data_IF_635523080262
#
_entry.id   IF_635523080262
#
_cell.length_a   1.000
_cell.length_b   1.000
_cell.length_c   1.000
_cell.angle_alpha   90.00
_cell.angle_beta   90.00
_cell.angle_gamma   90.00
#
_symmetry.space_group_name_H-M   'P 1'
#
loop_
_entity.id
_entity.type
_entity.pdbx_description
1 polymer ?
#
# COMPACT_ATOMS: atom_id res chain seq x y z
N UNK A 1 -21.81 16.20 -16.05
CA UNK A 1 -23.04 15.68 -15.88
C UNK A 1 -22.87 13.73 -15.67
N UNK A 2 -21.77 13.50 -14.84
CA UNK A 2 -22.26 11.90 -14.37
C UNK A 2 -21.53 12.31 -13.04
N UNK A 3 -23.03 12.57 -12.24
CA UNK A 3 -22.11 12.36 -10.91
C UNK A 3 -23.43 12.09 -9.93
N UNK A 4 -23.40 10.57 -10.13
CA UNK A 4 -24.46 9.93 -9.72
C UNK A 4 -24.50 8.84 -9.45
N UNK A 5 -23.60 7.71 -9.56
CA UNK A 5 -23.67 6.13 -9.08
C UNK A 5 -22.04 5.82 -8.86
N UNK A 6 -21.42 6.35 -7.66
CA UNK A 6 -20.53 5.85 -6.31
C UNK A 6 -21.14 5.22 -5.34
N UNK A 7 -22.04 5.36 -4.90
CA UNK A 7 -22.74 4.79 -3.78
C UNK A 7 -23.24 3.40 -3.88
N UNK A 8 -23.31 2.65 -4.69
CA UNK A 8 -23.73 1.02 -5.00
C UNK A 8 -22.83 0.33 -5.38
N UNK A 9 -21.53 0.41 -6.13
CA UNK A 9 -20.22 -0.23 -6.74
C UNK A 9 -19.42 -0.35 -5.68
N UNK A 10 -19.32 0.60 -4.33
CA UNK A 10 -18.35 0.33 -3.09
C UNK A 10 -18.05 -1.28 -2.77
N UNK A 11 -19.20 -2.26 -2.92
CA UNK A 11 -19.30 -3.28 -2.12
C UNK A 11 -18.71 -4.42 -2.88
N UNK A 12 -18.17 -4.17 -3.70
CA UNK A 12 -17.51 -5.56 -4.59
C UNK A 12 -15.79 -5.18 -5.05
N UNK A 13 -15.08 -5.19 -4.38
CA UNK A 13 -13.71 -5.61 -5.00
C UNK A 13 -12.53 -4.62 -5.03
N UNK A 14 -12.40 -3.80 -3.73
CA UNK A 14 -11.05 -3.25 -3.13
C UNK A 14 -10.51 -3.99 -2.88
N UNK A 15 -10.67 -5.18 -2.65
CA UNK A 15 -9.77 -6.06 -1.87
C UNK A 15 -8.51 -6.40 -2.49
N UNK A 16 -7.82 -6.14 -3.95
CA UNK A 16 -7.66 -7.35 -4.45
C UNK A 16 -5.89 -6.87 -4.81
N UNK A 17 -5.37 -6.17 -4.02
CA UNK A 17 -4.12 -5.88 -4.28
C UNK A 17 -2.80 -5.93 -3.30
N UNK A 18 -3.34 -6.07 -1.93
CA UNK A 18 -2.81 -6.97 -0.68
C UNK A 18 -2.83 -8.14 -0.53
N UNK A 19 -4.23 -8.57 -0.88
CA UNK A 19 -4.78 -10.69 -0.35
C UNK A 19 -4.05 -11.29 -1.18
N UNK A 20 -3.37 -10.88 -1.92
CA UNK A 20 -2.59 -11.79 -3.25
C UNK A 20 -1.17 -12.12 -2.73
N UNK A 21 -0.51 -11.07 -1.43
CA UNK A 21 0.53 -11.01 -0.87
C UNK A 21 0.30 -12.51 0.35
N UNK A 22 -0.79 -12.91 0.57
CA UNK A 22 -0.66 -13.63 1.93
C UNK A 22 -1.71 -15.04 1.57
N UNK A 23 -2.93 -14.98 0.22
CA UNK A 23 -3.57 -15.64 0.21
C UNK A 23 -3.11 -16.90 -0.84
N UNK A 24 -2.05 -16.50 -1.02
CA UNK A 24 -1.57 -17.82 -2.44
C UNK A 24 -1.21 -18.96 -1.56
N UNK A 25 -1.68 -19.56 -0.36
CA UNK A 25 -1.24 -20.82 0.15
C UNK A 25 -2.48 -21.68 0.11
N UNK A 26 -4.23 -21.41 -0.30
CA UNK A 26 -4.86 -22.87 -0.38
C UNK A 26 -5.55 -21.87 -2.06
N UNK A 27 -5.03 -22.63 -3.16
CA UNK A 27 -6.32 -23.31 -3.73
C UNK A 27 -5.62 -23.91 -5.34
N UNK A 28 -5.01 -25.61 -4.82
CA UNK A 28 -4.81 -26.60 -6.53
C UNK A 28 -5.18 -27.73 -4.92
N UNK A 29 -5.84 -28.24 -4.89
CA UNK A 29 -6.79 -29.46 -5.48
C UNK A 29 -7.91 -29.92 -5.91
N UNK A 30 -8.77 -29.99 -6.99
CA UNK A 30 -10.13 -30.35 -7.67
C UNK A 30 -10.12 -32.00 -6.86
N UNK A 31 -11.99 -31.91 -7.48
CA UNK A 31 -12.52 -32.81 -7.83
C UNK A 31 -13.99 -32.64 -8.23
N UNK A 32 -14.74 -32.90 -8.99
CA UNK A 32 -16.06 -32.70 -9.74
C UNK A 32 -16.56 -33.71 -8.60
N UNK A 33 -17.90 -33.74 -8.81
CA UNK A 33 -19.16 -34.22 -8.63
C UNK A 33 -20.44 -33.96 -7.90
N UNK A 34 -21.34 -33.54 -8.87
CA UNK A 34 -22.82 -34.32 -8.87
C UNK A 34 -23.79 -33.69 -7.83
N UNK A 35 -24.70 -32.97 -9.22
CA UNK A 35 -26.32 -33.23 -8.84
C UNK A 35 -26.87 -33.70 -7.34
N UNK A 36 -27.67 -32.56 -7.03
CA UNK A 36 -29.31 -33.34 -5.95
C UNK A 36 -30.19 -32.01 -5.64
N UNK A 37 -30.72 -31.65 -6.08
CA UNK A 37 -32.51 -30.60 -5.66
C UNK A 37 -32.27 -31.27 -3.96
N UNK A 38 -33.35 -30.10 -3.34
CA UNK A 38 -34.83 -29.50 -3.20
C UNK A 38 -35.02 -29.04 -2.02
N UNK A 39 -35.28 -27.98 -2.38
CA UNK A 39 -36.85 -27.65 -1.01
C UNK A 39 -36.50 -27.60 0.17
N UNK A 40 -37.36 -26.81 1.19
CA UNK A 40 -38.19 -26.42 2.01
C UNK A 40 -38.02 -25.49 2.85
N UNK A 41 -38.60 -24.25 2.87
CA UNK A 41 -39.78 -23.83 3.16
C UNK A 41 -39.93 -23.26 4.82
N UNK A 42 -40.22 -21.88 4.74
CA UNK A 42 -41.06 -21.53 6.27
C UNK A 42 -40.21 -21.31 7.36
N UNK A 43 -40.47 -19.89 8.34
CA UNK A 43 -41.68 -18.99 8.12
C UNK A 43 -41.28 -18.01 8.98
N UNK A 44 -41.54 -16.56 8.46
CA UNK A 44 -42.62 -15.18 8.59
C UNK A 44 -42.96 -15.34 9.69
N UNK A 45 -42.75 -14.09 9.69
CA UNK A 45 -43.35 -12.64 10.76
C UNK A 45 -43.14 -12.10 11.84
N UNK A 46 -42.33 -10.89 12.13
CA UNK A 46 -43.17 -9.89 12.01
C UNK A 46 -42.66 -8.68 12.72
N UNK A 47 -42.69 -7.61 11.85
CA UNK A 47 -43.08 -6.03 12.89
C UNK A 47 -42.62 -4.91 13.99
N UNK A 48 -42.46 -4.11 13.67
CA UNK A 48 -42.38 -2.98 14.69
C UNK A 48 -41.45 -2.21 14.71
N UNK A 49 -40.56 -1.09 14.15
CA UNK A 49 -40.93 0.26 14.77
C UNK A 49 -41.12 0.64 16.43
N UNK A 50 -40.60 1.38 17.21
CA UNK A 50 -40.29 2.76 16.86
C UNK A 50 -39.17 3.31 17.88
N UNK A 51 -38.77 4.68 17.60
CA UNK A 51 -37.96 5.88 18.06
C UNK A 51 -37.88 5.86 19.65
N UNK A 52 -37.16 6.85 20.14
CA UNK A 52 -36.97 7.52 21.28
C UNK A 52 -36.41 7.79 22.24
N UNK A 53 -35.59 8.61 23.12
CA UNK A 53 -35.34 9.04 24.03
C UNK A 53 -34.79 9.32 25.20
N UNK A 54 -33.79 9.83 25.05
CA UNK A 54 -32.98 10.42 26.49
C UNK A 54 -33.44 10.54 27.61
N UNK A 55 -32.65 10.35 28.67
CA UNK A 55 -32.60 10.68 29.78
C UNK A 55 -31.80 10.17 31.20
N UNK A 56 -30.69 10.08 31.47
CA UNK A 56 -30.12 10.63 32.83
C UNK A 56 -30.26 9.63 34.34
N UNK A 57 -28.82 9.26 34.65
CA UNK A 57 -28.66 9.22 36.06
C UNK A 57 -27.89 8.18 36.93
N UNK A 58 -26.90 9.07 36.86
CA UNK A 58 -25.54 8.41 38.07
C UNK A 58 -26.17 8.21 38.98
N UNK A 59 -26.17 6.86 39.27
CA UNK A 59 -25.58 6.29 41.31
C UNK A 59 -24.59 5.12 41.21
N UNK A 60 -23.08 5.47 41.32
CA UNK A 60 -22.54 4.51 42.59
C UNK A 60 -22.36 3.50 42.21
N UNK A 61 -21.09 2.38 41.74
CA UNK A 61 -20.20 1.55 41.72
C UNK A 61 -20.30 0.38 42.83
N UNK A 62 -20.10 -0.50 43.60
CA UNK A 62 -19.12 -1.10 43.88
C UNK A 62 -18.20 -2.93 43.38
N UNK A 63 -16.99 -2.70 42.62
CA UNK A 63 -16.39 -4.04 43.00
C UNK A 63 -16.44 -5.20 41.97
N UNK A 64 -15.87 -4.95 40.85
CA UNK A 64 -14.92 -5.75 39.98
C UNK A 64 -15.42 -5.36 38.48
N UNK A 65 -14.77 -4.76 37.66
CA UNK A 65 -15.24 -3.72 36.40
C UNK A 65 -15.47 -4.90 35.31
N UNK A 66 -16.29 -5.22 34.98
CA UNK A 66 -17.03 -5.64 33.80
C UNK A 66 -16.13 -4.44 32.50
N UNK A 67 -15.81 -4.76 31.95
CA UNK A 67 -15.61 -3.91 30.49
C UNK A 67 -16.75 -3.54 30.02
N UNK A 68 -17.34 -2.78 30.14
CA UNK A 68 -18.06 -1.32 29.23
C UNK A 68 -17.35 -1.16 27.89
N UNK A 69 -17.34 -1.98 26.91
CA UNK A 69 -16.71 -1.67 25.76
C UNK A 69 -17.30 -0.13 25.34
N UNK A 70 -15.97 0.47 25.33
CA UNK A 70 -16.54 2.24 24.60
C UNK A 70 -16.60 1.97 23.01
N UNK A 71 -17.84 2.23 22.98
CA UNK A 71 -17.90 2.58 20.96
C UNK A 71 -17.08 3.69 20.67
N UNK A 72 -16.22 2.98 19.93
CA UNK A 72 -15.25 3.66 19.27
C UNK A 72 -15.20 4.26 18.08
N UNK A 73 -15.20 4.96 17.63
CA UNK A 73 -15.26 5.73 15.72
C UNK A 73 -14.53 4.50 15.08
N UNK A 74 -13.46 4.03 15.25
CA UNK A 74 -12.42 3.36 14.60
C UNK A 74 -11.86 2.58 15.80
N UNK A 75 -12.48 0.99 15.21
CA UNK A 75 -12.18 -0.29 16.03
C UNK A 75 -11.77 -1.29 15.44
N UNK A 76 -10.81 -2.05 15.66
CA UNK A 76 -10.27 -3.43 15.08
C UNK A 76 -10.42 -4.99 16.01
N UNK A 77 -11.75 -5.40 15.95
CA UNK A 77 -11.60 -6.24 16.82
C UNK A 77 -12.14 -6.16 18.51
N UNK A 78 -11.82 -6.44 19.17
CA UNK A 78 -10.71 -5.90 20.62
C UNK A 78 -9.57 -6.09 20.70
N UNK A 79 -8.72 -5.37 20.09
CA UNK A 79 -7.49 -5.44 19.64
C UNK A 79 -7.26 -3.75 20.43
N UNK A 80 -8.07 -2.47 19.52
CA UNK A 80 -7.48 -1.38 19.81
C UNK A 80 -8.59 -0.47 19.46
N UNK A 81 -9.09 0.80 19.41
CA UNK A 81 -9.38 2.27 19.27
C UNK A 81 -9.16 2.89 19.39
N UNK A 82 -9.86 4.24 18.39
CA UNK A 82 -9.84 5.64 18.92
C UNK A 82 -10.91 6.42 18.16
N UNK A 83 -11.41 7.52 18.65
CA UNK A 83 -12.32 8.18 18.44
C UNK A 83 -11.96 9.51 17.01
N UNK A 84 -12.73 9.70 16.25
CA UNK A 84 -12.94 10.84 14.98
C UNK A 84 -13.13 12.23 15.54
N UNK A 85 -12.22 12.92 15.77
CA UNK A 85 -12.91 14.61 16.02
C UNK A 85 -13.77 14.69 15.18
N UNK A 86 -14.51 15.76 16.08
CA UNK A 86 -15.85 16.70 15.65
C UNK A 86 -15.55 16.91 14.28
N UNK A 87 -16.16 16.87 13.25
CA UNK A 87 -16.14 17.56 12.02
C UNK A 87 -16.50 16.49 10.48
N UNK A 88 -16.02 15.36 10.89
CA UNK A 88 -16.37 14.32 9.86
C UNK A 88 -14.59 13.35 9.66
N UNK A 89 -15.85 12.29 8.81
CA UNK A 89 -14.52 11.29 8.83
C UNK A 89 -15.26 10.38 7.36
N UNK A 90 -15.95 10.93 6.58
CA UNK A 90 -16.78 10.41 5.62
C UNK A 90 -16.23 9.31 4.97
N UNK A 91 -14.88 9.31 4.93
CA UNK A 91 -14.46 8.53 4.29
C UNK A 91 -12.70 7.58 4.72
N UNK A 92 -12.77 6.80 5.31
CA UNK A 92 -11.60 5.87 5.67
C UNK A 92 -10.72 5.33 3.96
N UNK A 93 -9.77 6.16 4.03
CA UNK A 93 -9.02 5.45 2.88
C UNK A 93 -7.66 5.08 3.45
N UNK A 94 -6.93 4.62 2.50
CA UNK A 94 -5.24 4.50 2.36
C UNK A 94 -4.53 5.74 2.14
N UNK A 95 -3.99 5.70 3.40
CA UNK A 95 -2.77 7.08 3.22
C UNK A 95 -1.79 6.69 3.01
N UNK A 96 -0.85 7.68 2.09
CA UNK A 96 0.73 7.59 1.62
C UNK A 96 1.59 6.62 2.90
N UNK A 97 2.93 6.35 2.13
CA UNK A 97 3.48 5.90 3.18
C UNK A 97 2.84 4.74 4.09
N UNK A 98 2.07 3.50 3.75
CA UNK A 98 1.01 2.82 4.20
C UNK A 98 0.08 2.88 5.99
N UNK A 99 0.37 4.10 6.15
CA UNK A 99 -0.88 4.96 6.65
C UNK A 99 -2.20 4.20 6.60
N UNK A 100 -2.84 3.29 7.93
CA UNK A 100 -3.95 2.37 7.00
C UNK A 100 -5.23 3.56 7.05
N UNK A 101 -5.71 4.55 8.04
CA UNK A 101 -6.28 5.12 8.30
C UNK A 101 -6.03 6.83 7.36
N UNK A 102 -6.94 7.15 6.47
CA UNK A 102 -6.71 8.34 5.98
C UNK A 102 -8.17 9.18 5.84
N UNK A 103 -8.16 10.30 6.86
CA UNK A 103 -9.59 10.34 7.23
C UNK A 103 -9.43 12.49 6.31
N UNK A 104 -10.63 13.05 5.32
CA UNK A 104 -10.03 14.34 5.10
C UNK A 104 -11.33 15.02 5.06
N UNK A 105 -10.54 15.96 6.22
CA UNK A 105 -11.40 17.36 6.76
C UNK A 105 -11.74 18.57 5.97
N UNK A 106 -12.27 18.24 4.63
CA UNK A 106 -13.03 19.14 3.69
C UNK A 106 -12.97 20.42 3.98
N UNK A 107 -13.81 20.65 5.18
CA UNK A 107 -14.02 22.42 5.40
C UNK A 107 -12.78 23.16 6.40
N UNK A 108 -12.03 22.13 6.55
CA UNK A 108 -10.37 22.88 7.18
C UNK A 108 -9.79 22.66 6.19
N UNK A 109 -9.46 21.82 5.23
CA UNK A 109 -8.00 21.31 4.03
C UNK A 109 -7.04 20.43 4.79
N UNK A 110 -7.80 19.55 5.95
CA UNK A 110 -6.96 19.23 6.24
C UNK A 110 -7.29 17.72 6.15
N UNK A 111 -5.93 17.02 6.11
CA UNK A 111 -6.02 15.05 6.19
C UNK A 111 -5.38 14.72 7.64
N UNK A 112 -6.32 13.84 8.34
CA UNK A 112 -5.89 13.18 9.39
C UNK A 112 -5.25 11.60 8.75
N UNK A 113 -4.43 11.34 9.23
CA UNK A 113 -3.31 9.88 8.84
C UNK A 113 -3.23 9.58 10.50
N UNK A 114 -3.65 8.18 10.29
CA UNK A 114 -3.56 7.15 11.61
C UNK A 114 -3.06 6.10 10.97
N UNK A 115 -2.21 5.43 12.22
CA UNK A 115 -1.29 4.22 12.10
C UNK A 115 -1.38 3.60 13.13
N UNK A 116 -1.84 2.25 13.33
CA UNK A 116 -1.80 1.06 14.60
C UNK A 116 -0.77 0.15 14.07
N UNK A 117 0.23 -0.06 14.87
CA UNK A 117 0.88 -1.40 14.52
C UNK A 117 1.71 -2.06 16.05
N UNK A 118 2.03 -3.48 16.27
CA UNK A 118 2.51 -4.07 17.08
C UNK A 118 3.84 -3.32 17.46
N UNK A 119 3.85 -3.05 18.79
CA UNK A 119 4.96 -2.16 19.63
C UNK A 119 6.12 -3.25 19.17
N UNK A 120 7.15 -2.41 18.67
CA UNK A 120 8.41 -2.85 18.25
C UNK A 120 9.44 -2.15 19.53
N UNK A 121 10.44 -3.05 20.05
CA UNK A 121 11.26 -2.20 20.87
C UNK A 121 11.95 -1.02 20.53
N UNK A 122 12.50 -1.08 19.59
CA UNK A 122 12.81 -0.35 18.57
C UNK A 122 12.01 1.47 18.75
N UNK A 123 10.65 1.39 18.15
CA UNK A 123 9.81 2.34 18.39
C UNK A 123 9.65 3.14 19.41
N UNK A 124 9.80 1.55 20.89
CA UNK A 124 9.55 2.14 22.16
C UNK A 124 11.36 3.32 22.57
N UNK A 125 12.17 3.10 21.64
CA UNK A 125 13.28 3.81 22.53
C UNK A 125 13.03 5.06 22.29
N UNK A 126 12.17 5.58 21.32
CA UNK A 126 11.80 6.85 20.56
C UNK A 126 11.64 7.84 21.73
N UNK A 127 10.74 6.82 22.71
CA UNK A 127 9.91 7.68 23.61
C UNK A 127 10.75 7.46 25.33
N UNK A 128 11.33 6.10 25.28
CA UNK A 128 11.91 6.34 26.50
C UNK A 128 13.49 7.03 26.20
N UNK A 129 14.48 7.89 25.36
CA UNK A 129 15.25 8.86 25.30
C UNK A 129 14.69 9.82 24.57
N UNK A 130 13.41 10.46 25.22
CA UNK A 130 12.87 11.60 24.58
C UNK A 130 13.91 12.77 25.07
N UNK A 131 14.80 13.22 25.85
CA UNK A 131 15.80 14.05 26.20
C UNK A 131 16.77 14.34 25.10
N UNK A 132 16.83 13.01 24.18
CA UNK A 132 18.05 13.08 23.08
C UNK A 132 17.16 12.94 21.87
N UNK A 133 16.22 12.66 21.37
CA UNK A 133 15.13 12.09 20.50
C UNK A 133 14.31 13.99 20.38
N UNK A 134 14.04 14.00 21.32
CA UNK A 134 13.19 15.82 20.80
C UNK A 134 14.16 16.61 20.20
N UNK A 135 15.27 16.88 20.61
CA UNK A 135 16.24 17.70 19.84
C UNK A 135 17.07 17.45 18.44
N UNK A 136 16.57 15.77 18.39
CA UNK A 136 16.90 15.14 17.30
C UNK A 136 16.13 15.26 16.01
N UNK A 137 14.88 15.90 16.46
CA UNK A 137 13.50 15.93 15.10
C UNK A 137 13.95 17.22 14.35
N UNK A 138 14.21 18.20 15.37
CA UNK A 138 14.63 19.54 14.70
C UNK A 138 15.50 19.51 13.77
N UNK A 139 16.75 18.80 14.25
CA UNK A 139 17.47 18.75 13.24
C UNK A 139 17.06 17.09 12.21
N UNK A 140 16.38 16.37 11.95
CA UNK A 140 15.60 15.81 10.94
C UNK A 140 14.99 16.30 10.31
N UNK A 141 14.46 17.61 11.00
CA UNK A 141 13.51 18.16 10.15
C UNK A 141 13.68 19.26 8.86
N UNK A 142 15.18 19.47 9.33
CA UNK A 142 15.79 20.56 8.62
C UNK A 142 16.76 19.72 7.32
N UNK A 143 17.12 18.44 7.50
CA UNK A 143 17.88 17.37 6.42
C UNK A 143 16.87 17.02 5.89
N UNK A 144 15.23 16.59 6.29
CA UNK A 144 14.13 16.43 5.31
C UNK A 144 13.86 17.11 4.32
N UNK A 145 13.52 18.45 4.71
CA UNK A 145 12.36 19.57 4.41
C UNK A 145 13.73 20.74 4.03
N UNK A 146 15.05 20.91 4.30
CA UNK A 146 15.68 22.26 3.59
C UNK A 146 15.25 23.19 4.34
N UNK A 147 15.36 24.12 3.13
CA UNK A 147 15.11 25.83 3.06
C UNK A 147 13.27 25.72 2.75
N UNK A 148 12.79 24.70 3.12
CA UNK A 148 11.57 24.74 3.02
C UNK A 148 10.23 24.63 4.63
N UNK A 149 11.79 23.76 5.12
CA UNK A 149 11.35 24.52 6.46
C UNK A 149 11.41 25.36 7.01
N UNK A 150 10.28 25.99 7.61
CA UNK A 150 9.49 27.25 8.04
C UNK A 150 10.02 27.94 9.45
N UNK A 151 9.36 26.34 10.46
CA UNK A 151 9.36 26.64 11.97
C UNK A 151 9.51 25.15 12.06
N UNK A 152 10.10 24.28 13.34
CA UNK A 152 9.56 23.41 14.36
C UNK A 152 9.53 23.83 15.67
N UNK A 153 8.11 23.39 16.10
CA UNK A 153 7.01 23.58 16.78
C UNK A 153 7.71 23.10 18.46
N UNK A 154 7.46 23.16 19.48
CA UNK A 154 7.76 22.64 20.61
C UNK A 154 7.41 20.46 20.20
N UNK A 155 8.14 20.07 20.70
CA UNK A 155 8.18 18.68 20.84
C UNK A 155 7.82 18.41 22.27
N UNK A 156 6.58 17.46 22.93
CA UNK A 156 6.75 17.53 24.33
C UNK A 156 5.98 15.88 24.18
N UNK A 157 6.48 15.37 25.74
CA UNK A 157 6.32 14.29 26.19
C UNK A 157 5.37 14.68 27.12
N UNK A 158 3.62 13.91 26.71
CA UNK A 158 2.49 13.87 27.53
C UNK A 158 2.62 12.73 28.68
N UNK A 159 2.21 13.34 29.99
CA UNK A 159 1.84 12.22 31.05
C UNK A 159 0.69 11.54 31.07
N UNK A 160 0.47 10.37 31.26
CA UNK A 160 -0.90 9.61 30.85
C UNK A 160 -0.82 8.21 30.69
N UNK A 161 -1.98 7.63 30.48
CA UNK A 161 -2.22 6.02 30.42
C UNK A 161 -0.50 5.20 29.57
N UNK A 162 -0.34 5.77 29.05
CA UNK A 162 0.56 5.50 27.94
C UNK A 162 1.39 6.31 28.16
N UNK A 163 3.03 6.43 26.96
CA UNK A 163 3.57 7.85 26.38
C UNK A 163 3.09 8.64 25.71
N UNK A 164 3.05 9.58 25.23
CA UNK A 164 2.64 10.44 23.68
C UNK A 164 3.38 11.28 23.47
N UNK A 165 4.37 11.22 22.54
CA UNK A 165 4.99 11.76 22.14
C UNK A 165 4.65 13.16 20.68
N UNK A 166 4.71 14.33 20.75
CA UNK A 166 3.88 15.32 20.20
C UNK A 166 5.25 16.16 19.66
N UNK A 167 4.82 16.43 18.25
CA UNK A 167 5.48 17.79 17.54
C UNK A 167 4.92 18.46 16.50
N UNK A 168 5.37 19.48 16.30
CA UNK A 168 4.61 20.21 15.06
C UNK A 168 5.48 20.93 14.26
N UNK A 169 5.57 21.14 13.27
CA UNK A 169 6.15 22.34 12.44
C UNK A 169 5.56 22.97 11.06
N UNK A 170 6.19 23.69 10.81
CA UNK A 170 5.37 24.55 9.01
C UNK A 170 6.66 24.23 8.16
N UNK A 171 6.09 23.92 6.79
CA UNK A 171 7.13 24.26 5.41
C UNK A 171 6.25 24.57 4.13
N UNK A 172 6.97 25.26 3.84
CA UNK A 172 6.54 26.00 2.41
C UNK A 172 6.75 25.72 0.78
N UNK A 173 5.96 25.90 0.23
CA UNK A 173 6.29 25.33 -1.16
C UNK A 173 5.05 26.23 -1.81
N UNK A 174 6.13 26.82 -3.35
CA UNK A 174 4.98 27.65 -3.93
C UNK A 174 4.19 28.49 -3.69
N UNK A 175 4.16 29.18 -2.25
CA UNK A 175 3.57 29.83 -1.89
C UNK A 175 2.69 29.17 -0.64
N UNK A 176 2.29 28.24 -0.56
CA UNK A 176 1.14 27.31 0.08
C UNK A 176 2.01 26.93 1.38
N UNK A 177 1.54 27.21 2.40
CA UNK A 177 1.87 26.62 3.98
C UNK A 177 1.59 25.37 4.76
N UNK A 178 2.16 24.62 5.24
CA UNK A 178 1.44 22.85 5.20
C UNK A 178 2.40 23.26 6.63
N UNK A 179 1.30 22.96 7.67
CA UNK A 179 1.45 22.70 9.12
C UNK A 179 0.98 21.46 9.30
N UNK A 180 1.56 20.52 10.09
CA UNK A 180 2.01 19.56 9.94
C UNK A 180 2.12 19.29 11.97
N UNK A 181 1.00 18.27 12.20
CA UNK A 181 1.65 17.97 13.82
C UNK A 181 1.29 16.38 14.13
N UNK A 182 2.18 15.80 14.63
CA UNK A 182 2.17 14.44 15.06
C UNK A 182 2.30 14.01 16.20
N UNK A 183 1.72 12.69 16.68
CA UNK A 183 1.44 12.33 18.14
C UNK A 183 1.97 10.70 17.61
N UNK A 184 2.47 10.41 18.67
CA UNK A 184 3.14 8.55 18.20
C UNK A 184 2.91 8.24 19.72
N UNK A 185 1.65 7.37 20.63
CA UNK A 185 1.55 7.09 21.34
C UNK A 185 1.82 5.49 21.56
N UNK A 186 2.66 5.09 22.52
CA UNK A 186 3.36 4.06 22.53
C UNK A 186 2.84 3.20 24.06
N UNK A 187 2.27 2.24 23.19
CA UNK A 187 0.81 1.40 23.93
C UNK A 187 1.91 0.18 24.67
N UNK A 188 1.12 -0.70 25.59
CA UNK A 188 1.96 -1.91 25.88
C UNK A 188 2.00 -3.18 25.01
N UNK A 189 0.77 -3.20 24.02
CA UNK A 189 0.86 -4.13 22.84
C UNK A 189 0.63 -3.08 21.94
N UNK A 190 -0.03 -1.95 21.44
CA UNK A 190 0.50 -1.42 20.23
C UNK A 190 0.90 -0.09 20.09
N UNK A 191 1.84 0.49 18.96
CA UNK A 191 2.24 2.20 19.14
C UNK A 191 0.99 2.20 17.86
N UNK A 192 0.48 3.43 18.21
CA UNK A 192 -0.19 4.49 17.35
C UNK A 192 0.48 5.44 16.70
N UNK A 193 0.15 6.14 15.81
CA UNK A 193 0.49 7.26 15.19
C UNK A 193 -0.15 8.06 14.41
N UNK A 194 -0.68 8.99 14.65
CA UNK A 194 -1.31 10.53 13.96
C UNK A 194 -0.93 11.40 13.53
N UNK A 195 -0.36 11.97 11.96
CA UNK A 195 -0.29 13.22 12.03
C UNK A 195 -1.18 13.67 10.94
N UNK A 196 -1.56 14.78 11.28
CA UNK A 196 -2.60 16.10 10.33
C UNK A 196 -1.89 16.80 9.90
N UNK A 197 -1.88 16.85 8.49
CA UNK A 197 -1.31 17.98 7.57
C UNK A 197 -2.58 18.87 6.74
N UNK A 198 -2.43 20.12 7.03
CA UNK A 198 -2.89 21.16 6.34
C UNK A 198 -2.90 22.06 6.23
N UNK A 199 -3.61 23.59 6.03
CA UNK A 199 -3.09 24.82 5.68
C UNK A 199 -3.52 25.54 7.36
N UNK A 200 -4.31 24.89 7.98
CA UNK A 200 -4.82 25.56 9.23
C UNK A 200 -3.93 24.50 10.42
N UNK A 201 -2.99 25.74 11.45
CA UNK A 201 -2.25 24.97 12.42
C UNK A 201 -3.22 24.60 13.73
N UNK A 202 -4.64 25.37 13.93
CA UNK A 202 -5.24 25.13 15.00
C UNK A 202 -6.00 23.73 14.48
N UNK A 203 -6.52 23.50 13.76
CA UNK A 203 -7.34 22.14 13.22
C UNK A 203 -6.01 21.25 12.86
N UNK A 204 -5.53 21.45 12.10
CA UNK A 204 -4.31 20.31 12.16
C UNK A 204 -3.50 19.69 13.73
N UNK A 205 -3.20 20.60 14.29
CA UNK A 205 -2.93 20.48 16.01
C UNK A 205 -4.10 19.44 16.73
N UNK A 206 -5.24 20.46 16.70
CA UNK A 206 -6.58 19.65 17.52
C UNK A 206 -6.86 18.24 16.78
N UNK A 207 -6.96 18.27 15.40
CA UNK A 207 -7.41 16.89 14.77
C UNK A 207 -6.19 15.45 15.41
N UNK A 208 -5.16 15.63 15.21
CA UNK A 208 -4.35 14.94 15.91
C UNK A 208 -4.10 14.47 17.29
N UNK A 209 -4.28 15.93 18.07
CA UNK A 209 -4.23 15.69 19.11
C UNK A 209 -5.36 14.67 20.01
N UNK A 210 -6.55 15.03 19.56
CA UNK A 210 -7.78 14.72 19.59
C UNK A 210 -7.90 13.16 19.73
N UNK A 211 -7.53 12.59 18.34
CA UNK A 211 -7.64 11.32 17.99
C UNK A 211 -6.18 10.33 18.78
N UNK A 212 -5.03 10.82 19.14
CA UNK A 212 -4.66 10.32 20.31
C UNK A 212 -4.61 10.50 21.22
N UNK A 213 -5.54 11.57 21.90
CA UNK A 213 -5.98 11.67 23.44
C UNK A 213 -7.10 10.24 23.64
N UNK A 214 -7.56 9.84 22.32
CA UNK A 214 -8.58 8.92 22.35
C UNK A 214 -8.48 7.91 22.53
N UNK A 215 -7.31 7.55 22.09
CA UNK A 215 -6.71 5.81 21.57
C UNK A 215 -6.68 5.00 22.80
N UNK A 216 -6.94 3.91 22.71
CA UNK A 216 -6.98 2.96 23.69
C UNK A 216 -6.92 1.62 23.36
N UNK A 217 -5.50 0.82 24.16
CA UNK A 217 -5.97 -1.00 23.82
C UNK A 217 -6.84 -1.53 24.36
N UNK A 218 -7.66 -2.52 24.23
CA UNK A 218 -8.82 -2.98 24.66
C UNK A 218 -8.93 -4.63 24.76
N UNK A 219 -7.26 -4.91 24.48
CA UNK A 219 -7.06 -6.56 25.20
C UNK A 219 -7.23 -7.39 24.33
N UNK A 220 -7.68 -7.35 23.89
CA UNK A 220 -7.76 -8.48 22.78
C UNK A 220 -6.97 -8.62 21.19
N UNK A 221 -7.36 -9.43 20.49
CA UNK A 221 -6.70 -9.73 19.38
C UNK A 221 -6.90 -8.58 18.00
N UNK A 222 -6.35 -7.87 17.56
CA UNK A 222 -5.97 -6.93 16.28
C UNK A 222 -5.97 -7.52 15.02
N UNK A 223 -6.94 -7.91 13.71
CA UNK A 223 -6.65 -7.88 12.44
C UNK A 223 -6.29 -7.43 11.34
N UNK A 224 -6.14 -6.11 11.43
CA UNK A 224 -5.48 -4.85 10.83
C UNK A 224 -4.75 -4.78 11.66
N UNK A 225 -2.93 -4.73 11.25
CA UNK A 225 -2.27 -4.39 11.99
C UNK A 225 -1.20 -3.36 11.19
N UNK A 226 -0.79 -2.28 10.80
CA UNK A 226 0.24 -1.76 9.90
C UNK A 226 1.38 -2.88 9.80
N UNK A 227 1.64 -3.22 8.82
CA UNK A 227 3.20 -3.48 8.47
C UNK A 227 3.92 -2.05 8.74
N UNK A 228 5.95 -2.59 8.67
CA UNK A 228 6.41 -1.61 8.88
C UNK A 228 6.15 -0.56 7.88
N UNK A 229 6.79 0.78 8.29
CA UNK A 229 6.72 2.02 7.07
C UNK A 229 6.92 1.91 5.84
N UNK A 230 6.59 1.33 4.60
CA UNK A 230 7.19 1.20 3.08
C UNK A 230 8.40 2.03 3.01
N UNK A 231 8.28 3.22 3.50
CA UNK A 231 9.64 3.77 3.98
C UNK A 231 9.81 4.62 2.92
N UNK A 232 9.17 5.71 3.21
CA UNK A 232 8.71 6.84 2.52
C UNK A 232 9.90 7.77 3.52
N UNK A 233 10.96 8.76 2.58
CA UNK A 233 12.40 9.16 3.34
C UNK A 233 13.20 8.23 4.29
N UNK A 234 12.87 7.37 4.49
CA UNK A 234 13.85 6.28 5.60
C UNK A 234 15.75 6.47 5.10
N UNK A 235 16.22 6.87 4.43
CA UNK A 235 17.52 6.96 4.02
C UNK A 235 18.03 8.43 4.92
N UNK A 236 16.43 9.41 5.42
CA UNK A 236 16.84 10.36 6.57
C UNK A 236 16.36 10.55 7.89
N UNK A 237 15.92 9.22 8.09
CA UNK A 237 15.22 8.98 8.89
C UNK A 237 15.58 8.02 10.16
N UNK A 238 16.47 8.28 11.06
CA UNK A 238 17.08 7.39 12.13
C UNK A 238 16.06 6.72 13.18
N UNK A 239 14.74 6.74 12.79
CA UNK A 239 13.52 5.65 13.44
C UNK A 239 12.74 4.64 12.37
N UNK A 240 13.28 3.68 12.16
CA UNK A 240 12.70 2.70 10.89
C UNK A 240 11.76 2.09 11.20
N UNK A 241 10.84 2.13 12.68
CA UNK A 241 9.65 1.74 13.09
C UNK A 241 9.11 2.47 13.27
N UNK A 242 8.82 3.85 13.08
CA UNK A 242 7.98 4.99 13.11
C UNK A 242 8.12 5.58 11.32
N UNK A 243 6.53 6.07 11.08
CA UNK A 243 6.65 6.92 9.68
C UNK A 243 7.86 8.26 9.66
N UNK A 244 8.49 8.71 8.82
CA UNK A 244 9.22 9.60 8.39
C UNK A 244 7.41 10.88 8.57
N UNK A 245 7.65 11.44 9.48
CA UNK A 245 6.70 12.50 9.05
C UNK A 245 6.87 14.14 8.39
N UNK A 246 7.94 14.31 7.86
CA UNK A 246 9.06 15.07 7.27
C UNK A 246 8.60 14.48 5.58
N UNK A 247 9.28 13.33 5.34
CA UNK A 247 8.70 12.95 4.06
C UNK A 247 7.08 12.70 3.61
N UNK A 248 6.05 12.51 4.52
CA UNK A 248 5.10 12.91 4.15
C UNK A 248 4.46 14.19 4.02
N UNK A 249 4.91 15.09 4.57
CA UNK A 249 4.65 16.47 4.44
C UNK A 249 5.61 17.11 3.12
N UNK A 250 6.70 16.65 2.85
CA UNK A 250 7.33 16.42 1.40
C UNK A 250 6.35 15.68 0.39
N UNK A 251 5.78 14.45 0.42
CA UNK A 251 4.90 14.19 -0.71
C UNK A 251 3.75 15.11 -0.50
N UNK A 252 3.24 15.78 0.48
CA UNK A 252 1.42 16.75 0.43
C UNK A 252 1.99 17.87 -0.44
N UNK A 253 3.59 18.27 0.02
CA UNK A 253 3.92 19.30 -0.83
C UNK A 253 4.06 19.33 -2.50
N UNK A 254 4.75 17.95 -2.92
CA UNK A 254 4.88 17.52 -3.91
C UNK A 254 3.33 17.61 -4.71
N UNK A 255 2.32 17.03 -4.02
CA UNK A 255 0.62 16.87 -4.71
C UNK A 255 0.40 19.00 -5.22
N UNK A 256 0.69 19.48 -4.67
CA UNK A 256 0.74 21.02 -4.72
C UNK A 256 1.57 21.77 -5.75
N UNK A 257 3.14 21.65 -5.60
CA UNK A 257 3.97 21.79 -6.58
C UNK A 257 5.14 20.92 -6.60
N UNK A 258 6.23 20.61 -7.43
CA UNK A 258 7.30 19.93 -7.44
C UNK A 258 8.32 21.45 -6.95
N UNK A 259 9.45 20.18 -6.05
CA UNK A 259 10.37 21.53 -4.98
C UNK A 259 11.52 22.35 -6.31
N UNK A 260 11.57 23.60 -6.39
CA UNK A 260 12.69 24.28 -7.31
C UNK A 260 13.95 23.33 -7.79
N UNK A 261 14.10 22.36 -7.18
CA UNK A 261 15.32 21.83 -7.86
C UNK A 261 14.66 20.58 -8.63
N UNK A 262 13.49 20.27 -8.39
CA UNK A 262 12.80 19.00 -9.16
C UNK A 262 12.09 19.74 -10.19
N UNK A 263 11.66 20.90 -10.55
CA UNK A 263 10.79 21.98 -11.19
C UNK A 263 11.90 22.10 -12.55
N UNK A 264 13.73 22.12 -11.92
CA UNK A 264 14.77 22.26 -12.89
C UNK A 264 14.61 21.40 -13.69
N UNK A 265 14.42 20.06 -13.71
CA UNK A 265 14.67 18.95 -14.48
C UNK A 265 12.83 18.75 -14.76
N UNK A 266 12.14 18.96 -14.53
CA UNK A 266 10.95 18.52 -15.14
C UNK A 266 10.30 18.89 -16.35
N UNK A 267 9.84 17.91 -17.62
CA UNK A 267 9.35 18.25 -18.50
C UNK A 267 7.72 17.18 -19.12
N UNK A 268 7.26 17.80 -19.80
CA UNK A 268 6.34 17.23 -19.97
C UNK A 268 6.34 15.74 -20.98
N UNK A 269 5.43 15.13 -20.76
CA UNK A 269 5.59 13.75 -21.11
C UNK A 269 4.75 13.70 -22.04
N UNK A 270 5.50 13.02 -23.02
CA UNK A 270 5.28 12.72 -25.04
C UNK A 270 4.82 11.19 -24.41
N UNK A 271 3.48 11.11 -24.77
CA UNK A 271 2.79 9.65 -24.51
C UNK A 271 3.20 8.76 -25.99
N UNK A 272 3.35 7.31 -25.91
CA UNK A 272 3.34 6.70 -27.15
C UNK A 272 1.93 5.67 -27.11
N UNK A 273 1.87 5.45 -26.12
CA UNK A 273 0.77 5.07 -25.81
C UNK A 273 -0.75 5.73 -25.57
N UNK A 274 -1.89 6.11 -26.67
CA UNK A 274 -3.00 6.81 -26.03
C UNK A 274 -3.96 6.12 -25.24
N UNK A 275 -3.41 4.80 -25.03
CA UNK A 275 -4.32 3.82 -23.79
C UNK A 275 -3.70 4.90 -22.10
N UNK A 276 -2.65 4.35 -22.54
CA UNK A 276 -1.78 5.00 -21.30
C UNK A 276 -2.03 6.16 -20.65
N UNK A 277 -1.69 7.19 -21.77
CA UNK A 277 -2.14 8.66 -21.82
C UNK A 277 -3.23 9.21 -20.98
N UNK A 278 -4.64 8.09 -21.51
CA UNK A 278 -6.07 8.47 -21.37
C UNK A 278 -5.97 7.78 -19.28
N UNK A 279 -5.42 6.75 -19.34
CA UNK A 279 -5.35 6.27 -17.68
C UNK A 279 -4.74 7.61 -17.06
N UNK A 280 -3.32 7.75 -17.13
CA UNK A 280 -2.71 8.17 -16.27
C UNK A 280 -3.31 9.73 -16.29
N UNK A 281 -3.48 10.79 -17.68
CA UNK A 281 -4.42 11.50 -16.95
C UNK A 281 -5.61 11.85 -16.32
N UNK A 282 -6.80 10.81 -16.92
CA UNK A 282 -7.80 10.60 -15.73
C UNK A 282 -7.24 10.52 -14.31
N UNK A 283 -6.20 9.47 -13.20
CA UNK A 283 -5.12 9.33 -12.47
C UNK A 283 -5.15 10.52 -11.59
N UNK A 284 -4.20 11.25 -12.63
CA UNK A 284 -3.52 12.86 -12.16
C UNK A 284 -4.81 13.91 -12.51
N UNK A 285 -5.76 13.40 -12.76
CA UNK A 285 -6.72 14.56 -13.15
C UNK A 285 -6.47 15.64 -13.77
N UNK A 286 -5.80 15.20 -14.97
CA UNK A 286 -5.28 16.33 -16.05
C UNK A 286 -5.77 15.94 -17.29
N UNK A 287 -7.05 16.15 -17.60
CA UNK A 287 -8.14 16.20 -18.99
C UNK A 287 -7.38 16.57 -20.02
N UNK A 288 -7.38 18.10 -19.46
CA UNK A 288 -7.07 19.22 -20.79
C UNK A 288 -5.37 20.10 -20.76
N UNK A 289 -4.96 19.72 -19.63
CA UNK A 289 -3.51 20.08 -19.08
C UNK A 289 -2.20 19.01 -19.66
N UNK A 290 -0.88 19.92 -19.50
CA UNK A 290 -0.18 19.04 -20.18
C UNK A 290 0.93 17.85 -18.62
N UNK A 291 0.84 16.46 -18.74
CA UNK A 291 1.30 15.64 -17.57
C UNK A 291 2.98 15.63 -17.90
N UNK A 292 3.06 16.59 -16.38
CA UNK A 292 4.56 16.21 -16.60
C UNK A 292 5.50 15.05 -15.45
N UNK A 293 6.42 15.65 -15.41
CA UNK A 293 7.39 13.86 -15.39
C UNK A 293 7.08 13.97 -13.41
N UNK A 294 7.04 15.12 -13.47
CA UNK A 294 7.31 15.67 -11.51
C UNK A 294 6.01 14.92 -10.82
N UNK A 295 4.66 14.95 -11.82
CA UNK A 295 3.11 14.27 -11.77
C UNK A 295 3.10 12.44 -11.33
N UNK A 296 4.45 12.02 -11.94
CA UNK A 296 4.79 10.69 -11.43
C UNK A 296 5.66 9.85 -10.66
N UNK A 297 6.14 11.29 -10.05
CA UNK A 297 7.43 11.22 -9.13
C UNK A 297 6.74 10.44 -7.88
N UNK A 298 5.63 10.62 -7.23
CA UNK A 298 5.14 10.15 -5.94
C UNK A 298 4.46 8.36 -5.96
N UNK A 299 4.65 8.21 -7.13
CA UNK A 299 4.33 6.85 -7.30
C UNK A 299 5.29 5.62 -7.02
N UNK A 300 5.38 4.99 -6.27
CA UNK A 300 5.47 3.65 -5.67
C UNK A 300 5.29 2.42 -6.37
N UNK A 301 3.92 2.23 -6.29
CA UNK A 301 3.72 1.04 -7.09
C UNK A 301 2.47 1.49 -7.97
N UNK A 302 2.72 0.69 -9.02
CA UNK A 302 1.38 0.90 -9.95
C UNK A 302 0.54 -0.48 -10.41
N UNK A 303 -0.53 -0.18 -10.93
CA UNK A 303 -1.13 -1.51 -11.49
C UNK A 303 -2.18 -0.98 -12.66
N UNK A 304 -1.77 -1.88 -13.81
CA UNK A 304 -3.23 -1.90 -15.17
C UNK A 304 -3.84 -2.92 -15.31
N UNK A 305 -4.60 -2.98 -15.05
CA UNK A 305 -5.41 -4.18 -15.93
C UNK A 305 -6.63 -3.61 -16.80
N UNK A 306 -6.68 -5.03 -17.91
CA UNK A 306 -8.37 -4.57 -18.31
C UNK A 306 -9.42 -5.70 -17.84
N UNK A 307 -10.56 -5.16 -17.48
CA UNK A 307 -11.42 -5.69 -17.11
C UNK A 307 -12.41 -5.81 -18.11
N UNK A 308 -12.43 -7.06 -18.28
CA UNK A 308 -13.01 -8.02 -19.89
C UNK A 308 -14.38 -7.87 -19.23
N UNK A 309 -15.44 -8.13 -17.95
CA UNK A 309 -16.25 -7.93 -17.43
C UNK A 309 -17.21 -6.52 -17.55
N UNK A 310 -16.61 -5.57 -17.74
CA UNK A 310 -17.22 -4.03 -18.01
C UNK A 310 -16.31 -3.83 -19.25
N UNK A 311 -15.51 -4.03 -19.83
CA UNK A 311 -14.47 -3.47 -21.04
C UNK A 311 -14.05 -2.15 -20.48
N UNK A 312 -13.31 -2.09 -18.99
CA UNK A 312 -12.63 -0.72 -19.05
C UNK A 312 -11.62 -1.05 -18.78
N UNK A 313 -10.44 0.03 -18.76
CA UNK A 313 -8.65 -0.09 -18.38
C UNK A 313 -9.37 0.33 -16.56
N UNK A 314 -8.56 -0.08 -16.03
CA UNK A 314 -8.18 0.25 -14.66
C UNK A 314 -6.73 0.47 -14.49
N UNK A 315 -6.36 1.49 -13.73
CA UNK A 315 -5.22 2.19 -13.37
C UNK A 315 -5.46 2.46 -11.60
N UNK A 316 -4.25 1.90 -10.98
CA UNK A 316 -4.02 2.08 -9.65
C UNK A 316 -2.75 2.64 -9.58
N UNK A 317 -2.14 3.55 -8.69
CA UNK A 317 -0.79 4.14 -8.20
C UNK A 317 -1.07 4.34 -6.92
N UNK A 318 -0.41 3.73 -5.95
CA UNK A 318 -0.38 3.76 -4.44
C UNK A 318 -2.09 3.60 -4.44
N UNK A 319 -2.63 4.92 -3.10
CA UNK A 319 -4.23 4.86 -3.02
C UNK A 319 -4.88 5.06 -3.59
N UNK A 320 -3.89 6.03 -5.35
CA UNK A 320 -5.02 5.96 -6.70
C UNK A 320 -5.42 5.20 -7.27
N UNK A 321 -6.98 5.74 -7.71
CA UNK A 321 -7.04 4.69 -8.63
C UNK A 321 -8.38 5.40 -10.10
N UNK A 322 -8.03 4.96 -11.30
CA UNK A 322 -8.62 5.30 -11.92
C UNK A 322 -9.36 4.51 -13.12
N UNK A 323 -10.39 4.47 -13.86
CA UNK A 323 -11.13 3.80 -14.75
C UNK A 323 -11.40 4.69 -16.24
N UNK A 324 -11.38 4.11 -17.16
CA UNK A 324 -11.65 4.34 -18.58
C UNK A 324 -12.12 3.29 -19.03
N UNK A 325 -13.42 3.64 -19.59
CA UNK A 325 -13.94 2.95 -21.10
C UNK A 325 -12.73 2.20 -22.02
N UNK A 326 -12.81 1.08 -22.35
CA UNK A 326 -11.66 0.97 -23.55
C UNK A 326 -11.97 1.02 -25.07
N UNK A 327 -13.47 2.14 -24.82
CA UNK A 327 -14.00 2.30 -25.90
C UNK A 327 -13.38 3.07 -27.73
N UNK A 328 -12.64 2.29 -28.55
CA UNK A 328 -11.52 2.38 -28.89
C UNK A 328 -10.31 2.89 -28.91
N UNK A 329 -9.60 2.22 -27.66
CA UNK A 329 -8.21 2.25 -27.15
C UNK A 329 -8.45 0.88 -26.66
N UNK A 330 -6.85 0.59 -27.08
CA UNK A 330 -6.03 -0.55 -27.09
C UNK A 330 -4.55 -0.36 -26.51
N UNK A 331 -4.43 -1.30 -25.14
CA UNK A 331 -2.96 -1.15 -24.88
C UNK A 331 -2.07 -1.68 -25.91
N UNK A 332 -0.79 -1.05 -26.65
CA UNK A 332 -0.11 -1.67 -27.55
C UNK A 332 1.17 -1.45 -26.87
N UNK A 333 1.54 -0.80 -26.23
CA UNK A 333 2.96 -0.71 -25.96
C UNK A 333 3.13 -0.46 -24.21
N UNK A 334 4.11 -0.60 -23.37
CA UNK A 334 4.69 -0.61 -22.57
C UNK A 334 5.76 0.47 -22.10
N UNK A 335 5.91 1.61 -23.08
CA UNK A 335 7.04 1.82 -23.25
C UNK A 335 7.05 3.30 -22.37
N UNK A 336 5.64 3.86 -22.05
CA UNK A 336 5.41 4.69 -21.22
C UNK A 336 5.28 4.72 -19.83
N UNK A 337 5.76 3.14 -19.73
CA UNK A 337 5.67 2.93 -18.13
C UNK A 337 7.25 3.23 -17.51
N UNK A 338 7.89 3.67 -18.27
CA UNK A 338 9.49 4.15 -18.03
C UNK A 338 8.97 5.70 -17.40
N UNK A 339 8.47 6.01 -17.70
CA UNK A 339 8.03 7.57 -17.03
C UNK A 339 7.71 7.52 -15.36
N UNK A 340 7.68 6.61 -14.84
CA UNK A 340 7.48 6.00 -13.81
C UNK A 340 8.32 6.08 -12.58
N UNK A 341 9.54 6.91 -12.69
CA UNK A 341 10.88 6.90 -12.07
C UNK A 341 10.83 6.08 -10.70
N UNK A 342 9.95 6.22 -10.06
CA UNK A 342 10.07 5.82 -8.34
C UNK A 342 9.15 4.66 -8.01
N UNK A 343 8.59 3.86 -9.52
CA UNK A 343 7.66 2.55 -9.14
C UNK A 343 9.04 1.24 -8.73
N UNK A 344 8.76 0.75 -7.48
CA UNK A 344 9.14 -0.58 -6.95
C UNK A 344 8.18 -1.53 -6.94
N UNK A 345 6.88 -1.37 -7.07
CA UNK A 345 6.18 -2.70 -7.58
C UNK A 345 5.11 -1.97 -8.46
N UNK A 346 5.05 -3.33 -9.67
CA UNK A 346 4.11 -3.50 -10.63
C UNK A 346 3.87 -4.44 -11.16
N UNK A 347 2.16 -4.33 -11.18
CA UNK A 347 1.08 -5.10 -11.55
C UNK A 347 0.77 -5.34 -12.75
N UNK A 348 0.60 -6.25 -13.77
CA UNK A 348 0.19 -5.68 -15.25
C UNK A 348 -1.17 -6.84 -15.18
N UNK A 349 -2.19 -6.43 -15.99
CA UNK A 349 -3.17 -7.43 -16.40
C UNK A 349 -3.71 -6.83 -17.44
N UNK A 350 -3.00 -7.59 -18.37
CA UNK A 350 -3.15 -6.76 -19.84
C UNK A 350 -2.92 -8.29 -20.76
N UNK A 351 -4.24 -8.45 -21.21
CA UNK A 351 -4.53 -10.06 -22.11
C UNK A 351 -3.67 -9.88 -23.62
N UNK A 352 -3.87 -8.57 -24.05
CA UNK A 352 -3.12 -8.29 -25.47
C UNK A 352 -1.97 -7.97 -25.63
N UNK A 353 -1.22 -7.94 -24.38
CA UNK A 353 0.40 -7.25 -24.68
C UNK A 353 1.31 -8.27 -24.85
N UNK A 354 2.50 -8.12 -25.54
CA UNK A 354 2.96 -9.70 -25.94
C UNK A 354 4.60 -8.83 -25.79
N UNK A 355 5.35 -7.40 -25.93
CA UNK A 355 6.74 -7.23 -26.00
C UNK A 355 6.88 -6.74 -24.54
N UNK A 356 7.55 -7.47 -23.38
CA UNK A 356 7.68 -7.01 -22.31
C UNK A 356 9.41 -6.24 -22.32
N UNK A 357 10.18 -6.33 -23.24
CA UNK A 357 10.98 -5.74 -23.61
C UNK A 357 11.19 -4.00 -22.87
N UNK A 358 10.84 -3.16 -22.76
CA UNK A 358 10.02 -1.91 -22.24
C UNK A 358 10.59 -2.09 -20.87
N UNK A 359 9.79 -2.89 -20.21
CA UNK A 359 10.10 -3.47 -18.42
C UNK A 359 11.77 -3.40 -18.27
N UNK A 360 12.10 -3.34 -18.89
CA UNK A 360 13.84 -3.62 -18.76
C UNK A 360 14.56 -2.28 -18.39
N UNK A 361 13.88 -1.11 -18.32
CA UNK A 361 14.28 0.28 -18.18
C UNK A 361 14.03 0.61 -16.66
N UNK A 362 12.82 -0.72 -16.20
CA UNK A 362 12.34 -0.14 -14.86
C UNK A 362 12.96 -0.85 -13.91
N UNK A 363 14.47 -0.65 -13.34
CA UNK A 363 15.67 -1.37 -13.18
C UNK A 363 15.70 -1.30 -11.61
N UNK A 364 14.72 -0.05 -10.89
CA UNK A 364 14.09 -0.28 -9.45
C UNK A 364 13.29 -1.26 -8.67
N UNK A 365 12.55 -1.84 -10.02
CA UNK A 365 11.34 -2.80 -9.74
C UNK A 365 11.84 -3.96 -8.64
N UNK A 366 11.50 -3.90 -7.44
CA UNK A 366 11.54 -4.76 -6.41
C UNK A 366 10.13 -6.15 -6.33
N UNK A 367 9.33 -5.78 -7.05
CA UNK A 367 8.03 -6.68 -6.91
C UNK A 367 7.41 -6.71 -8.78
N UNK A 368 6.88 -7.73 -9.54
CA UNK A 368 6.72 -7.61 -10.56
C UNK A 368 5.59 -8.55 -10.85
N UNK A 369 4.64 -8.54 -11.08
CA UNK A 369 3.39 -9.56 -11.76
C UNK A 369 2.82 -9.26 -12.93
N UNK A 370 2.70 -10.21 -13.47
CA UNK A 370 2.55 -9.74 -14.81
C UNK A 370 1.27 -11.28 -15.02
N UNK A 371 0.06 -10.90 -15.18
CA UNK A 371 -1.19 -11.52 -15.75
C UNK A 371 -1.66 -10.90 -17.39
N UNK A 372 -0.96 -12.21 -18.30
CA UNK A 372 -1.80 -11.91 -19.59
C UNK A 372 -2.02 -13.04 -20.23
N UNK A 373 -2.17 -12.78 -21.38
CA UNK A 373 -2.51 -14.25 -22.42
C UNK A 373 -1.39 -13.95 -23.19
N UNK A 374 -0.70 -13.31 -23.97
CA UNK A 374 0.48 -13.13 -24.44
C UNK A 374 1.47 -14.34 -24.54
N UNK A 375 2.81 -13.89 -25.36
CA UNK A 375 3.43 -15.19 -25.48
C UNK A 375 5.12 -14.80 -25.65
N UNK A 376 5.96 -15.79 -25.19
CA UNK A 376 7.38 -14.77 -25.58
C UNK A 376 8.15 -15.92 -25.91
N UNK A 377 9.46 -15.50 -26.98
CA UNK A 377 10.60 -16.22 -27.15
C UNK A 377 11.64 -16.26 -26.20
N UNK A 378 11.91 -15.61 -25.29
CA UNK A 378 12.67 -15.33 -24.34
C UNK A 378 11.96 -14.30 -23.40
N UNK A 379 13.08 -14.64 -21.96
CA UNK A 379 13.07 -13.77 -20.86
C UNK A 379 14.21 -12.92 -20.51
N UNK A 380 14.89 -12.35 -21.95
CA UNK A 380 16.10 -11.25 -21.73
C UNK A 380 16.09 -10.02 -20.89
N UNK A 381 14.39 -9.25 -21.02
CA UNK A 381 13.62 -8.34 -20.50
C UNK A 381 14.06 -8.25 -19.06
N UNK A 382 13.99 -9.27 -18.25
CA UNK A 382 14.49 -9.69 -16.67
C UNK A 382 16.06 -9.49 -16.57
N UNK A 383 16.70 -9.54 -17.45
CA UNK A 383 17.85 -9.11 -17.27
C UNK A 383 18.83 -8.09 -16.35
N UNK A 384 17.84 -6.81 -16.59
CA UNK A 384 18.25 -5.68 -16.19
C UNK A 384 17.60 -5.28 -14.75
N UNK A 385 16.62 -6.06 -14.48
CA UNK A 385 15.67 -5.96 -13.09
C UNK A 385 16.56 -6.58 -11.81
N UNK A 386 17.75 -5.87 -11.58
CA UNK A 386 18.63 -6.95 -10.35
C UNK A 386 17.57 -6.82 -8.91
N UNK A 387 17.26 -5.69 -8.44
CA UNK A 387 16.04 -5.26 -7.83
C UNK A 387 15.40 -6.40 -7.20
N UNK A 388 14.92 -6.73 -8.11
CA UNK A 388 13.84 -7.85 -8.13
C UNK A 388 13.70 -9.15 -6.87
N UNK A 389 12.71 -8.67 -5.86
CA UNK A 389 12.70 -9.68 -5.00
C UNK A 389 11.26 -10.64 -5.11
N UNK A 390 10.53 -10.39 -5.75
CA UNK A 390 9.35 -11.17 -6.56
C UNK A 390 8.70 -11.13 -7.74
N UNK A 391 8.92 -12.01 -7.78
CA UNK A 391 8.58 -12.31 -9.75
C UNK A 391 7.29 -13.50 -9.92
N UNK A 392 6.05 -12.70 -10.28
CA UNK A 392 4.87 -13.90 -10.55
C UNK A 392 5.12 -13.67 -12.12
N UNK A 393 4.46 -14.86 -13.19
CA UNK A 393 4.09 -14.48 -14.20
C UNK A 393 3.48 -15.05 -14.59
N UNK A 394 1.86 -14.91 -14.76
CA UNK A 394 0.70 -16.42 -15.28
C UNK A 394 0.21 -15.88 -16.74
N UNK A 395 -0.41 -16.65 -17.16
CA UNK A 395 -0.98 -16.95 -18.77
C UNK A 395 0.30 -16.42 -19.71
N UNK A 396 1.23 -15.83 -19.56
CA UNK A 396 2.52 -15.96 -20.31
C UNK A 396 2.97 -17.22 -20.90
N UNK A 397 2.70 -17.33 -22.39
CA UNK A 397 3.38 -18.50 -22.78
C UNK A 397 4.85 -18.73 -23.41
N UNK A 398 5.62 -18.92 -22.36
CA UNK A 398 6.68 -18.98 -22.46
C UNK A 398 7.15 -20.21 -23.66
N UNK A 399 7.86 -19.41 -24.34
CA UNK A 399 8.18 -20.71 -25.63
C UNK A 399 10.30 -20.85 -25.68
N UNK A 400 10.91 -21.31 -24.18
CA UNK A 400 12.15 -21.20 -23.97
C UNK A 400 12.66 -22.35 -23.12
N UNK A 401 13.44 -22.94 -23.50
CA UNK A 401 14.03 -23.84 -22.53
C UNK A 401 15.26 -23.22 -21.70
N UNK A 402 15.50 -21.69 -22.09
CA UNK A 402 17.17 -20.95 -21.45
C UNK A 402 16.33 -19.84 -20.79
N UNK A 403 16.81 -20.28 -19.40
CA UNK A 403 16.79 -19.96 -17.73
C UNK A 403 17.71 -19.22 -17.35
N UNK A 404 18.94 -19.39 -18.23
CA UNK A 404 19.87 -18.41 -17.66
C UNK A 404 20.08 -16.95 -16.60
N UNK A 405 19.10 -15.74 -17.37
CA UNK A 405 18.76 -14.79 -16.90
C UNK A 405 18.41 -15.05 -15.35
N UNK A 406 17.51 -16.46 -15.13
CA UNK A 406 17.35 -16.08 -13.37
C UNK A 406 18.52 -16.01 -12.24
N UNK A 407 19.89 -16.68 -13.17
CA UNK A 407 20.87 -16.69 -12.48
C UNK A 407 21.05 -15.31 -11.80
N UNK A 408 20.75 -14.43 -12.71
CA UNK A 408 21.05 -12.86 -12.63
C UNK A 408 20.40 -11.88 -11.63
N UNK A 409 19.92 -12.86 -10.98
CA UNK A 409 18.14 -11.90 -10.27
C UNK A 409 19.24 -12.20 -8.96
N UNK A 410 19.87 -11.97 -8.57
CA UNK A 410 20.24 -12.14 -6.77
C UNK A 410 19.85 -12.06 -5.60
N UNK A 411 18.77 -11.05 -5.55
CA UNK A 411 17.94 -11.13 -4.93
C UNK A 411 16.25 -11.24 -4.61
N UNK A 412 16.43 -12.06 -5.79
CA UNK A 412 15.09 -13.21 -5.93
C UNK A 412 14.76 -14.10 -5.00
N UNK A 413 13.42 -13.82 -3.92
CA UNK A 413 13.20 -15.11 -3.07
C UNK A 413 11.88 -15.26 -3.29
N UNK A 414 11.55 -14.82 -4.03
CA UNK A 414 10.33 -15.40 -4.81
C UNK A 414 9.67 -15.84 -6.25
N UNK A 415 9.24 -16.66 -6.19
CA UNK A 415 9.06 -17.06 -8.14
C UNK A 415 8.47 -17.90 -8.33
N UNK A 416 6.94 -17.57 -9.22
CA UNK A 416 5.83 -17.98 -9.28
C UNK A 416 5.75 -17.91 -10.89
N UNK A 417 5.97 -19.21 -11.69
CA UNK A 417 5.83 -18.95 -13.33
C UNK A 417 5.67 -20.25 -13.84
N UNK A 418 5.34 -20.11 -15.30
CA UNK A 418 5.31 -21.80 -15.81
C UNK A 418 6.29 -21.30 -16.67
N UNK A 419 7.28 -22.54 -17.21
CA UNK A 419 8.18 -22.97 -18.17
C UNK A 419 8.13 -24.04 -18.75
N UNK A 420 7.51 -24.67 -19.60
CA UNK A 420 6.60 -25.85 -19.99
C UNK A 420 8.18 -26.52 -20.92
N UNK A 421 8.90 -25.93 -21.20
CA UNK A 421 10.13 -26.30 -21.77
C UNK A 421 11.44 -26.70 -21.10
N UNK A 422 11.45 -26.49 -19.28
CA UNK A 422 12.37 -26.67 -19.13
C UNK A 422 12.58 -27.94 -18.02
N UNK A 423 13.32 -28.28 -18.68
CA UNK A 423 13.98 -29.62 -17.65
C UNK A 423 14.88 -29.80 -16.77
N UNK A 424 15.71 -28.88 -17.09
CA UNK A 424 17.09 -28.69 -16.31
C UNK A 424 16.86 -27.19 -15.02
N UNK A 425 17.04 -27.85 -14.06
CA UNK A 425 16.45 -27.18 -12.66
C UNK A 425 17.68 -26.49 -12.42
N UNK A 426 18.56 -26.48 -12.82
CA UNK A 426 20.03 -26.41 -11.88
C UNK A 426 19.98 -24.80 -11.62
N UNK A 427 19.63 -23.84 -12.01
CA UNK A 427 19.74 -22.40 -12.60
C UNK A 427 18.97 -22.05 -11.62
N UNK A 428 17.77 -22.69 -10.54
CA UNK A 428 17.33 -22.65 -9.51
C UNK A 428 17.80 -22.82 -8.30
N UNK A 429 18.43 -23.91 -8.22
CA UNK A 429 19.61 -24.38 -7.49
C UNK A 429 20.27 -23.47 -6.71
N UNK A 430 20.89 -22.48 -7.69
CA UNK A 430 22.69 -21.78 -7.39
C UNK A 430 21.82 -20.29 -6.69
N UNK A 431 20.33 -20.09 -6.77
CA UNK A 431 20.14 -19.16 -6.68
C UNK A 431 20.18 -18.90 -4.94
N UNK A 432 21.23 -17.61 -4.40
CA UNK A 432 21.34 -18.04 -3.32
C UNK A 432 20.56 -17.21 -2.51
N UNK A 433 19.25 -16.30 -2.71
CA UNK A 433 18.51 -15.68 -1.96
C UNK A 433 17.15 -16.52 -1.98
N UNK A 434 16.64 -17.39 -3.03
CA UNK A 434 15.60 -18.03 -3.85
C UNK A 434 15.04 -19.06 -2.08
N UNK A 435 13.70 -18.55 -1.78
CA UNK A 435 12.63 -19.18 -0.44
C UNK A 435 11.95 -19.86 -0.88
N UNK A 436 11.47 -19.43 -1.99
CA UNK A 436 9.98 -19.97 -2.84
C UNK A 436 9.84 -19.90 -4.05
N UNK A 437 9.60 -21.20 -4.78
CA UNK A 437 9.41 -21.56 -5.64
C UNK A 437 8.24 -22.24 -6.26
N UNK A 438 7.79 -21.82 -6.95
CA UNK A 438 6.31 -22.22 -7.57
C UNK A 438 6.94 -22.45 -9.25
N UNK A 439 6.84 -24.15 -9.52
CA UNK A 439 6.96 -23.61 -10.90
C UNK A 439 6.25 -24.65 -11.59
N UNK A 440 5.36 -24.67 -12.79
CA UNK A 440 4.60 -25.63 -13.29
C UNK A 440 6.37 -25.81 -14.95
N UNK A 441 6.66 -26.58 -15.37
CA UNK A 441 7.83 -27.53 -15.88
C UNK A 441 7.28 -28.20 -16.75
N UNK A 442 8.78 -28.81 -17.49
CA UNK A 442 8.56 -29.80 -18.13
C UNK A 442 7.95 -31.35 -17.11
N UNK A 443 7.66 -32.05 -17.30
CA UNK A 443 6.87 -33.22 -16.87
C UNK A 443 8.39 -34.08 -16.23
N UNK A 444 9.27 -34.45 -17.42
CA UNK A 444 10.79 -35.12 -17.09
C UNK A 444 11.84 -34.09 -16.40
N UNK A 445 11.15 -33.04 -15.25
CA UNK A 445 12.45 -32.23 -14.92
C UNK A 445 12.69 -32.85 -13.91
N UNK A 446 14.61 -33.08 -13.84
CA UNK A 446 14.96 -33.30 -12.18
C UNK A 446 14.60 -32.45 -11.25
N UNK A 447 13.97 -33.09 -10.52
CA UNK A 447 13.35 -32.08 -9.01
C UNK A 447 14.96 -32.65 -7.93
N UNK A 448 15.28 -33.20 -8.36
CA UNK A 448 16.37 -33.86 -7.24
C UNK A 448 17.53 -32.59 -6.93
N UNK A 449 17.40 -32.23 -7.67
CA UNK A 449 18.73 -30.75 -7.86
C UNK A 449 18.32 -29.93 -6.71
N UNK A 450 16.51 -29.34 -6.78
CA UNK A 450 16.15 -28.83 -5.73
C UNK A 450 16.38 -29.44 -4.17
N UNK A 451 16.06 -30.81 -4.08
CA UNK A 451 15.17 -31.01 -2.99
C UNK A 451 16.19 -30.88 -1.76
N UNK A 452 17.64 -30.77 -1.87
CA UNK A 452 18.77 -30.56 -0.78
C UNK A 452 18.94 -29.06 -0.87
N UNK A 453 18.31 -28.19 -1.59
CA UNK A 453 18.47 -26.80 -0.80
C UNK A 453 18.09 -26.12 0.19
N UNK A 454 18.52 -26.07 1.32
CA UNK A 454 17.83 -25.65 2.30
C UNK A 454 16.82 -23.88 2.54
N UNK A 455 17.89 -23.73 1.10
CA UNK A 455 17.56 -21.94 1.20
C UNK A 455 15.76 -22.08 0.55
N UNK A 456 15.40 -23.06 0.02
CA UNK A 456 13.76 -23.23 -0.74
C UNK A 456 13.19 -23.01 0.10
N UNK A 457 12.28 -22.70 1.10
CA UNK A 457 11.38 -23.34 2.08
C UNK A 457 10.40 -23.52 1.41
N UNK A 458 10.10 -23.18 0.71
CA UNK A 458 8.96 -23.25 0.01
C UNK A 458 8.92 -23.95 -1.92
N UNK A 459 8.68 -25.29 -1.89
CA UNK A 459 8.99 -26.08 -2.93
C UNK A 459 7.73 -26.61 -3.49
N UNK A 460 6.87 -25.70 -4.76
CA UNK A 460 6.23 -26.61 -5.19
C UNK A 460 6.28 -26.89 -6.93
N UNK A 461 6.44 -27.82 -7.97
CA UNK A 461 6.68 -28.61 -8.79
C UNK A 461 5.31 -29.23 -9.11
N UNK A 462 5.12 -28.63 -10.54
CA UNK A 462 3.91 -29.28 -11.34
C UNK A 462 2.86 -29.30 -10.69
N UNK A 463 2.32 -28.71 -9.02
CA UNK A 463 1.48 -28.76 -8.36
C UNK A 463 1.54 -29.41 -7.27
N UNK A 464 2.83 -30.21 -7.52
CA UNK A 464 3.26 -31.38 -6.21
C UNK A 464 3.98 -30.64 -5.28
N UNK A 465 4.13 -30.87 -3.52
CA UNK A 465 4.72 -29.98 -2.72
C UNK A 465 5.86 -31.33 -2.65
N UNK A 466 7.24 -30.43 -3.43
CA UNK A 466 8.30 -31.34 -2.75
C UNK A 466 8.91 -31.42 -2.17
N UNK A 467 8.57 -30.65 -0.93
CA UNK A 467 9.38 -30.05 0.30
C UNK A 467 8.44 -30.01 1.20
#
# INVERSE_FOLDING_TARGET
MIRKNLEERAFLMGETVLLWLIVGMLAVSGAEGGLGASDGLRGAVGLGADCGGRTGGEKGWPGTSGAVSKDYDVQDGQGFGFDLPEGGGDRIDWGPDGYHFKMEYEEEGTDLLADVRETDPASREFARDWESTAPNLARLAQENLGEELLAFGPAELMDGQMPVCSFSYSAARAGTVFHTAVFYCFGETYTAEFAAVGPDSEAVYRLAKESAASFAELGGEAHMIGQRAPGLGMDRWDYPYLHNPFALTGYYMDLEAPSLQRSATDYEIMWKDRTVEALVRELVEKPDEPVMSSDLDRFSSLAIRFLEQTGEYEISANELSAWIPADGLEMITLEDLAEFPNVVSLSLQLPEIHDFSPLSSMTGLNVLMIFTGGETENLDWLAPLSELVYLRIGGLDIRTSDVRVFGQLENLERLDLRLPMVSDLSVFAEMPGLKELLLQCDENADTSVLREREQIECLFINGEEVR
#
